data_IF_086173719091
#
_entry.id   IF_086173719091
#
_cell.length_a   1.000
_cell.length_b   1.000
_cell.length_c   1.000
_cell.angle_alpha   90.00
_cell.angle_beta   90.00
_cell.angle_gamma   90.00
#
_symmetry.space_group_name_H-M   'P 1'
#
loop_
_entity.id
_entity.type
_entity.pdbx_description
1 polymer ?
#
# COMPACT_ATOMS: atom_id res chain seq x y z
N UNK A 1 18.02 -2.72 -4.93
CA UNK A 1 18.21 -3.34 -4.19
C UNK A 1 19.68 -3.85 -4.10
N UNK A 2 19.77 -4.33 -2.66
CA UNK A 2 21.14 -4.39 -2.38
C UNK A 2 21.57 -5.79 -1.74
N UNK A 3 20.06 -6.65 -1.36
CA UNK A 3 20.24 -7.48 -0.79
C UNK A 3 18.64 -8.31 -1.44
N UNK A 4 18.42 -9.46 -0.49
CA UNK A 4 17.04 -9.93 -0.35
C UNK A 4 16.54 -9.17 0.71
N UNK A 5 15.35 -8.78 0.49
CA UNK A 5 14.73 -7.90 1.29
C UNK A 5 14.09 -8.80 2.85
N UNK A 6 14.74 -7.65 3.93
CA UNK A 6 14.92 -8.21 5.23
C UNK A 6 14.24 -6.69 6.21
N UNK A 7 13.87 -7.43 7.24
CA UNK A 7 13.57 -6.44 8.18
C UNK A 7 13.83 -6.34 9.49
N UNK A 8 14.65 -5.49 10.12
CA UNK A 8 15.06 -5.22 11.32
C UNK A 8 14.50 -3.87 12.10
N UNK A 9 14.14 -4.39 13.49
CA UNK A 9 13.39 -3.65 13.75
C UNK A 9 13.89 -2.46 14.50
N UNK A 10 15.33 -3.01 15.27
CA UNK A 10 15.55 -1.98 15.89
C UNK A 10 16.63 -0.43 14.78
N UNK A 11 16.75 -1.17 13.58
CA UNK A 11 16.76 0.13 12.77
C UNK A 11 15.43 0.78 11.71
N UNK A 12 14.22 0.27 12.34
CA UNK A 12 13.23 0.65 11.17
C UNK A 12 12.77 2.36 12.18
N UNK A 13 12.72 3.21 11.49
CA UNK A 13 12.93 4.36 11.70
C UNK A 13 11.35 4.86 12.86
N UNK A 14 9.93 4.21 11.91
CA UNK A 14 9.15 4.28 12.15
C UNK A 14 8.46 3.67 13.91
N UNK A 15 9.37 2.85 14.18
CA UNK A 15 9.20 2.23 15.69
C UNK A 15 8.91 3.43 17.03
N UNK A 16 10.42 4.68 16.59
CA UNK A 16 10.63 5.07 17.22
C UNK A 16 9.79 6.53 17.34
N UNK A 17 9.50 6.84 15.87
CA UNK A 17 8.96 7.70 15.55
C UNK A 17 7.22 7.26 16.27
N UNK A 18 6.77 6.66 16.56
CA UNK A 18 5.48 5.85 17.09
C UNK A 18 5.58 6.32 18.39
N UNK A 19 7.10 5.60 19.60
CA UNK A 19 6.93 5.74 20.43
C UNK A 19 7.54 7.13 21.04
N UNK A 20 8.10 7.86 20.07
CA UNK A 20 7.34 9.54 20.65
C UNK A 20 6.27 10.03 20.75
N UNK A 21 5.62 9.59 19.80
CA UNK A 21 3.96 10.78 19.64
C UNK A 21 3.02 9.79 20.56
N UNK A 22 3.50 8.57 20.66
CA UNK A 22 2.52 7.88 21.74
C UNK A 22 2.38 8.20 22.86
N UNK A 23 3.64 8.87 23.69
CA UNK A 23 3.56 9.69 25.09
C UNK A 23 2.33 10.85 24.76
N UNK A 24 2.52 11.63 23.58
CA UNK A 24 1.46 12.68 23.48
C UNK A 24 0.53 12.43 23.79
N UNK A 25 -0.14 11.16 23.02
CA UNK A 25 -1.62 10.58 22.60
C UNK A 25 -1.99 10.13 24.56
N UNK A 26 -1.15 9.09 24.56
CA UNK A 26 -1.33 8.95 26.23
C UNK A 26 -2.04 9.60 27.08
N UNK A 27 -0.79 10.88 27.13
CA UNK A 27 -0.84 11.84 28.23
C UNK A 27 -2.29 12.94 27.93
N UNK A 28 -3.07 12.79 26.37
CA UNK A 28 -3.88 13.28 26.34
C UNK A 28 -5.37 12.02 26.24
N UNK A 29 -5.08 10.93 26.74
CA UNK A 29 -5.93 9.88 26.97
C UNK A 29 -6.68 9.56 25.49
N UNK A 30 -5.71 9.70 24.07
CA UNK A 30 -6.29 9.31 23.14
C UNK A 30 -5.91 8.48 22.15
N UNK A 31 -5.73 7.25 21.34
CA UNK A 31 -4.96 6.17 20.54
C UNK A 31 -4.09 6.76 19.68
N UNK A 32 -3.10 6.44 19.91
CA UNK A 32 -2.06 6.86 18.44
C UNK A 32 -2.10 5.88 17.36
N UNK A 33 -2.96 6.46 16.09
CA UNK A 33 -3.13 5.86 15.12
C UNK A 33 -1.31 5.90 14.36
N UNK A 34 -0.67 4.78 13.39
CA UNK A 34 0.26 4.91 12.67
C UNK A 34 -0.15 4.64 11.19
N UNK A 35 0.28 5.61 10.19
CA UNK A 35 0.18 5.18 8.89
C UNK A 35 1.47 4.94 7.77
N UNK A 36 1.14 3.65 7.31
CA UNK A 36 2.20 3.02 6.64
C UNK A 36 1.92 3.04 4.89
N UNK A 37 2.91 2.94 4.06
CA UNK A 37 2.78 2.06 2.51
C UNK A 37 1.61 0.84 2.21
N UNK A 38 0.72 0.84 1.84
CA UNK A 38 0.41 -0.27 1.26
C UNK A 38 1.18 -1.51 0.94
N UNK A 39 2.04 -3.09 1.05
CA UNK A 39 2.25 -3.66 0.15
C UNK A 39 2.61 -4.01 -1.03
N UNK A 40 1.55 -3.67 -1.90
CA UNK A 40 1.46 -3.60 -2.89
C UNK A 40 1.91 -1.96 -3.75
N UNK A 41 1.70 -0.57 -2.80
CA UNK A 41 2.11 0.21 -2.95
C UNK A 41 3.90 -0.06 -2.90
N UNK A 42 4.45 -1.11 -2.41
CA UNK A 42 6.23 -0.80 -2.00
C UNK A 42 6.41 -1.84 -3.22
N UNK A 43 5.40 -2.71 -3.56
CA UNK A 43 6.01 -3.95 -4.83
C UNK A 43 5.62 -2.93 -6.12
N UNK A 44 5.35 -1.76 -6.09
CA UNK A 44 4.97 -0.69 -6.90
C UNK A 44 6.16 -0.20 -7.27
N UNK A 45 6.74 0.71 -6.30
CA UNK A 45 7.73 1.57 -6.11
C UNK A 45 9.22 0.31 -6.37
N UNK A 46 9.26 -0.76 -5.47
CA UNK A 46 10.32 -1.31 -6.18
C UNK A 46 10.28 -1.66 -7.89
N UNK A 47 9.36 -1.89 -8.32
CA UNK A 47 9.73 -2.16 -9.79
C UNK A 47 9.60 -0.93 -10.55
N UNK A 48 9.28 0.22 -9.81
CA UNK A 48 9.36 1.45 -10.72
C UNK A 48 10.82 1.90 -11.30
N UNK A 49 11.16 2.53 -12.68
CA UNK A 49 12.38 2.28 -13.47
C UNK A 49 13.58 1.86 -12.96
N UNK A 50 14.73 2.26 -12.16
CA UNK A 50 15.65 1.80 -11.89
C UNK A 50 16.01 0.68 -11.13
N UNK A 51 14.59 0.96 -10.00
CA UNK A 51 14.67 0.03 -8.74
C UNK A 51 14.53 -1.30 -9.41
N UNK A 52 13.39 -1.69 -10.49
CA UNK A 52 13.32 -2.59 -11.33
C UNK A 52 14.60 -3.57 -11.55
N UNK A 53 15.51 -2.96 -12.09
CA UNK A 53 17.12 -3.47 -12.64
C UNK A 53 17.48 -4.33 -12.05
N UNK A 54 17.37 -4.46 -10.64
CA UNK A 54 17.92 -5.45 -9.44
C UNK A 54 17.33 -6.22 -8.96
N UNK A 55 16.43 -6.14 -9.07
CA UNK A 55 14.94 -7.43 -8.46
C UNK A 55 15.39 -8.55 -8.96
N UNK A 56 15.71 -8.49 -10.20
CA UNK A 56 16.48 -9.98 -10.67
C UNK A 56 17.92 -10.66 -9.90
N UNK A 57 18.54 -9.60 -9.56
CA UNK A 57 19.82 -9.95 -9.01
C UNK A 57 19.92 -10.86 -7.55
N UNK A 58 18.32 -11.19 -7.13
CA UNK A 58 18.35 -11.57 -5.56
C UNK A 58 16.86 -12.32 -5.54
N UNK A 59 15.73 -12.10 -6.65
CA UNK A 59 14.72 -12.87 -7.01
C UNK A 59 14.34 -13.38 -8.40
N UNK A 60 14.83 -14.75 -8.61
CA UNK A 60 14.55 -15.28 -9.91
C UNK A 60 13.15 -16.02 -10.31
N UNK A 61 12.61 -15.93 -8.86
CA UNK A 61 10.98 -16.46 -8.80
C UNK A 61 10.04 -15.24 -8.24
N UNK A 62 9.20 -15.18 -9.19
CA UNK A 62 8.19 -13.91 -8.65
C UNK A 62 7.36 -14.42 -7.77
N UNK A 63 7.00 -15.28 -7.38
CA UNK A 63 6.29 -15.91 -6.14
C UNK A 63 7.08 -15.45 -4.88
N UNK A 64 8.43 -15.72 -5.05
CA UNK A 64 9.63 -15.72 -3.84
C UNK A 64 9.62 -14.22 -3.53
N UNK A 65 10.01 -13.71 -4.78
CA UNK A 65 9.50 -12.21 -4.34
C UNK A 65 8.22 -11.59 -3.66
N UNK A 66 7.13 -11.50 -3.80
CA UNK A 66 6.20 -11.58 -3.14
C UNK A 66 5.77 -11.74 -2.13
N UNK A 67 5.96 -13.22 -2.04
CA UNK A 67 6.07 -14.00 -0.41
C UNK A 67 7.20 -13.09 0.50
N UNK A 68 8.14 -12.27 0.11
CA UNK A 68 9.18 -12.00 1.14
C UNK A 68 8.48 -10.29 1.27
N UNK A 69 8.07 -9.77 0.41
CA UNK A 69 7.21 -8.42 0.63
C UNK A 69 6.31 -9.00 1.57
N UNK A 70 5.33 -9.69 1.43
CA UNK A 70 4.47 -10.00 2.91
C UNK A 70 4.97 -10.41 3.81
N UNK A 71 6.16 -11.01 3.80
CA UNK A 71 6.75 -11.42 5.11
C UNK A 71 7.40 -10.03 5.86
N UNK A 72 8.21 -9.41 5.31
CA UNK A 72 9.22 -8.48 5.75
C UNK A 72 7.62 -6.86 6.29
N UNK A 73 6.74 -7.36 5.95
CA UNK A 73 5.22 -6.12 5.66
C UNK A 73 4.94 -7.02 7.14
N UNK A 74 4.90 -8.20 7.17
CA UNK A 74 4.21 -9.14 8.85
C UNK A 74 5.02 -8.50 10.10
N UNK A 75 6.54 -8.68 9.20
CA UNK A 75 7.36 -8.83 10.25
C UNK A 75 7.41 -6.86 11.07
N UNK A 76 7.25 -5.67 10.19
CA UNK A 76 7.00 -4.67 10.66
C UNK A 76 5.41 -4.58 11.19
N UNK A 77 4.73 -5.14 10.53
CA UNK A 77 3.25 -4.89 11.53
C UNK A 77 3.44 -5.55 13.24
N UNK A 78 3.87 -6.40 13.00
CA UNK A 78 4.20 -6.93 14.48
C UNK A 78 5.32 -6.71 15.51
N UNK A 79 6.25 -5.71 14.82
CA UNK A 79 7.10 -4.86 15.27
C UNK A 79 6.28 -3.51 15.84
N UNK A 80 6.00 -3.09 15.54
CA UNK A 80 4.68 -1.92 15.34
C UNK A 80 3.66 -2.33 16.57
N UNK A 81 3.03 -3.43 16.20
CA UNK A 81 2.44 -4.18 17.72
C UNK A 81 2.24 -3.67 18.71
N UNK A 82 4.21 -4.96 18.79
CA UNK A 82 5.25 -4.95 20.10
C UNK A 82 5.00 -3.79 20.56
N UNK A 83 5.48 -2.66 19.76
CA UNK A 83 5.99 -0.82 20.42
C UNK A 83 4.46 -0.43 21.19
N UNK A 84 3.77 -1.13 21.00
CA UNK A 84 2.07 -0.63 20.99
C UNK A 84 0.89 0.02 20.42
N UNK A 85 1.16 0.09 19.28
CA UNK A 85 0.54 0.25 18.22
C UNK A 85 -0.80 -0.75 18.01
N UNK A 86 -2.21 0.11 17.63
CA UNK A 86 -3.28 -0.94 17.77
C UNK A 86 -4.16 -0.42 17.07
N UNK A 87 -3.97 0.58 16.18
CA UNK A 87 -4.31 0.90 15.04
C UNK A 87 -3.56 1.17 13.82
N UNK A 88 -3.07 0.53 12.54
CA UNK A 88 -2.35 0.49 11.18
C UNK A 88 -3.38 1.14 10.42
N UNK A 89 -2.79 2.34 9.40
CA UNK A 89 -3.65 1.94 8.05
C UNK A 89 -2.19 2.13 7.16
N UNK A 90 -3.21 1.29 6.03
CA UNK A 90 -2.08 1.08 4.68
C UNK A 90 -2.43 1.73 3.90
N UNK A 91 -1.60 2.40 3.36
CA UNK A 91 -2.17 3.74 2.06
C UNK A 91 -1.77 3.40 0.87
N UNK A 92 -2.39 2.87 -0.05
CA UNK A 92 -2.53 1.84 -0.96
C UNK A 92 -3.08 3.29 -2.49
N UNK A 93 -1.96 3.15 -3.26
CA UNK A 93 -2.62 4.64 -4.40
C UNK A 93 -2.38 3.43 -5.22
N UNK A 94 -2.05 2.70 -5.60
CA UNK A 94 -1.72 1.28 -6.92
C UNK A 94 -3.11 0.97 -7.42
N UNK A 95 -4.31 0.75 -7.10
CA UNK A 95 -5.60 0.77 -7.61
C UNK A 95 -5.53 1.88 -8.49
N UNK A 96 -5.46 3.17 -8.04
CA UNK A 96 -5.92 4.27 -9.22
C UNK A 96 -4.82 4.14 -10.61
N UNK A 97 -3.41 4.07 -10.22
CA UNK A 97 -2.50 3.31 -11.21
C UNK A 97 -2.82 2.48 -12.23
N UNK A 98 -3.75 1.29 -11.92
CA UNK A 98 -4.26 0.50 -12.92
C UNK A 98 -5.46 1.09 -13.65
N UNK A 99 -6.18 2.02 -13.10
CA UNK A 99 -7.11 2.68 -14.05
C UNK A 99 -6.64 3.58 -14.85
N UNK A 100 -5.75 4.52 -14.96
CA UNK A 100 -4.86 5.31 -15.59
C UNK A 100 -3.60 4.52 -16.88
N UNK A 101 -4.69 4.80 -17.66
CA UNK A 101 -4.11 3.40 -18.56
C UNK A 101 -2.51 3.98 -19.37
N UNK A 102 -2.99 5.41 -19.46
CA UNK A 102 -1.17 6.16 -19.63
C UNK A 102 0.02 5.65 -18.29
N UNK A 103 -0.25 6.12 -17.21
CA UNK A 103 0.38 5.77 -16.44
C UNK A 103 0.69 4.40 -16.27
N UNK A 104 0.11 3.00 -16.64
CA UNK A 104 0.07 1.54 -16.45
C UNK A 104 0.72 1.46 -17.54
N UNK A 105 0.93 2.28 -19.08
CA UNK A 105 1.51 1.72 -20.11
C UNK A 105 3.55 1.93 -20.00
N UNK A 106 3.73 3.24 -18.95
CA UNK A 106 4.68 3.56 -17.99
C UNK A 106 5.19 2.26 -16.97
N UNK A 107 4.38 1.22 -16.17
CA UNK A 107 4.80 0.46 -15.40
C UNK A 107 5.18 -1.00 -16.38
N UNK A 108 4.41 -1.14 -17.71
CA UNK A 108 4.66 -2.45 -18.43
C UNK A 108 6.22 -3.11 -18.72
N UNK A 109 5.97 -4.13 -17.57
CA UNK A 109 7.83 -4.89 -18.39
C UNK A 109 6.63 -6.37 -19.40
N UNK A 110 8.02 -6.01 -19.70
CA UNK A 110 8.08 -7.36 -20.58
C UNK A 110 8.04 -8.72 -19.71
N UNK A 111 6.75 -9.69 -20.24
CA UNK A 111 6.49 -10.67 -19.46
C UNK A 111 5.60 -10.31 -18.57
N UNK A 112 5.01 -9.78 -17.95
CA UNK A 112 3.88 -9.28 -17.26
C UNK A 112 2.93 -8.69 -17.57
N UNK A 113 1.85 -9.10 -17.65
CA UNK A 113 -0.06 -8.84 -17.80
C UNK A 113 -0.28 -7.79 -16.97
N UNK A 114 -1.00 -7.05 -17.47
CA UNK A 114 -2.29 -6.27 -16.31
C UNK A 114 -2.94 -7.09 -15.43
N UNK A 115 -3.35 -8.26 -15.85
CA UNK A 115 -3.73 -9.43 -14.96
C UNK A 115 -3.05 -10.01 -13.87
N UNK A 116 -2.11 -10.53 -14.02
CA UNK A 116 -1.20 -10.77 -13.35
C UNK A 116 -0.70 -9.78 -12.34
N UNK A 117 -0.44 -8.30 -12.24
CA UNK A 117 -0.50 -7.19 -11.22
C UNK A 117 -1.37 -7.04 -10.31
N UNK A 118 -2.75 -7.10 -11.25
CA UNK A 118 -4.56 -7.24 -10.33
C UNK A 118 -4.27 -8.38 -9.44
N UNK A 119 -3.75 -9.55 -9.81
CA UNK A 119 -3.57 -10.61 -8.90
C UNK A 119 -2.30 -10.48 -7.64
N UNK A 120 -1.57 -9.97 -8.27
CA UNK A 120 -0.11 -9.91 -7.22
C UNK A 120 -0.37 -8.60 -5.83
N UNK A 121 -1.20 -7.60 -6.33
CA UNK A 121 -1.40 -6.95 -5.01
C UNK A 121 -2.14 -7.40 -3.79
N UNK A 122 -3.50 -8.08 -3.65
CA UNK A 122 -4.20 -8.85 -2.93
C UNK A 122 -3.32 -9.47 -2.68
N UNK A 123 -2.90 -10.51 -3.66
CA UNK A 123 -1.39 -11.53 -2.61
C UNK A 123 -0.56 -11.04 -1.55
N UNK A 124 0.01 -9.53 -1.96
CA UNK A 124 1.38 -9.28 -0.98
C UNK A 124 0.05 -8.64 0.01
N UNK A 125 -0.97 -8.00 0.02
CA UNK A 125 -1.40 -7.24 1.20
C UNK A 125 -2.15 -8.18 1.96
N UNK A 126 -2.54 -9.22 1.88
CA UNK A 126 -3.35 -10.22 2.60
C UNK A 126 -2.52 -11.43 2.96
N UNK A 127 -1.41 -11.19 2.59
CA UNK A 127 -0.42 -12.36 3.64
C UNK A 127 0.34 -11.17 4.39
N UNK A 128 0.54 -10.16 3.98
CA UNK A 128 1.30 -9.36 5.09
C UNK A 128 0.08 -9.11 6.00
N UNK A 129 -1.13 -9.25 6.36
CA UNK A 129 -2.36 -8.90 7.29
C UNK A 129 -2.45 -10.11 8.07
N UNK A 130 -1.98 -11.45 7.51
CA UNK A 130 -2.78 -12.47 7.74
C UNK A 130 -2.63 -13.02 9.40
N UNK A 131 -3.66 -14.16 10.21
CA UNK A 131 -3.28 -14.11 11.41
C UNK A 131 -2.09 -13.38 12.52
N UNK A 132 -3.01 -11.80 12.38
CA UNK A 132 -2.92 -10.54 13.25
C UNK A 132 -3.05 -11.08 14.59
N UNK A 133 -2.58 -9.73 15.50
CA UNK A 133 -3.79 -10.59 16.76
C UNK A 133 -4.92 -9.75 16.71
N UNK A 134 -5.56 -9.90 17.52
CA UNK A 134 -7.42 -9.69 17.45
C UNK A 134 -7.19 -8.07 17.79
N UNK A 135 -6.76 -7.88 18.55
CA UNK A 135 -6.51 -6.61 19.05
C UNK A 135 -6.07 -5.28 18.53
N UNK A 136 -5.53 -5.62 17.02
CA UNK A 136 -4.86 -4.72 16.04
C UNK A 136 -5.95 -4.65 14.96
N UNK A 137 -6.44 -2.96 15.29
CA UNK A 137 -7.43 -2.58 13.40
C UNK A 137 -6.28 -2.68 12.64
N UNK A 138 -6.68 -3.32 11.60
CA UNK A 138 -5.45 -2.90 9.98
C UNK A 138 -6.80 -2.44 9.36
N UNK A 139 -6.70 -0.75 8.82
CA UNK A 139 -7.12 -0.48 7.78
C UNK A 139 -6.48 0.44 6.66
N UNK A 140 -7.70 -0.48 5.55
CA UNK A 140 -7.01 0.60 3.96
C UNK A 140 -7.52 1.64 3.60
N UNK A 141 -6.30 2.94 3.44
CA UNK A 141 -7.06 3.92 2.57
C UNK A 141 -6.66 3.96 1.08
N UNK A 142 -7.71 3.83 0.27
CA UNK A 142 -7.16 4.21 -1.30
C UNK A 142 -6.94 5.26 -1.81
N UNK A 143 -6.08 5.90 -2.25
CA UNK A 143 -5.68 6.94 -2.47
C UNK A 143 -6.32 6.80 -3.98
N UNK A 144 -6.78 8.10 -5.16
CA UNK A 144 -6.65 8.60 -6.46
C UNK A 144 -5.55 9.30 -6.52
N UNK A 145 -4.54 9.54 -6.18
CA UNK A 145 -3.39 10.00 -6.35
C UNK A 145 -3.82 11.55 -6.51
N UNK A 146 -2.70 12.01 -5.96
CA UNK A 146 -2.86 14.02 -5.89
C UNK A 146 -1.29 13.84 -6.48
N UNK A 147 -0.52 12.98 -7.68
CA UNK A 147 0.29 13.75 -7.79
C UNK A 147 0.71 14.68 -8.96
N UNK A 148 0.83 15.73 -8.41
CA UNK A 148 1.48 16.86 -9.53
C UNK A 148 -0.27 17.14 -10.19
N UNK A 149 -1.04 18.28 -10.02
CA UNK A 149 -1.87 19.12 -10.44
C UNK A 149 -2.31 19.23 -11.67
N UNK A 150 -2.81 17.71 -12.04
CA UNK A 150 -4.01 17.10 -13.35
C UNK A 150 -4.63 15.96 -13.13
N UNK A 151 -5.73 15.92 -12.64
CA UNK A 151 -7.01 14.53 -12.47
C UNK A 151 -5.81 13.21 -13.19
N UNK A 152 -5.25 12.44 -12.26
CA UNK A 152 -5.14 11.17 -11.97
C UNK A 152 -5.25 10.01 -11.82
N UNK A 153 -7.01 9.75 -11.90
CA UNK A 153 -7.14 9.01 -12.63
C UNK A 153 -8.56 9.44 -13.37
N UNK A 154 -8.59 9.23 -14.27
CA UNK A 154 -10.38 9.11 -15.19
C UNK A 154 -10.83 7.58 -15.19
N UNK A 155 -11.79 7.03 -14.51
CA UNK A 155 -11.99 5.55 -15.00
C UNK A 155 -12.99 5.37 -13.92
N UNK A 156 -13.83 4.77 -14.24
CA UNK A 156 -14.68 3.50 -13.18
C UNK A 156 -14.26 2.48 -12.30
N UNK A 157 -13.93 2.10 -11.21
CA UNK A 157 -13.47 0.86 -10.98
C UNK A 157 -13.48 -0.52 -11.46
N UNK A 158 -14.25 -0.36 -12.41
CA UNK A 158 -14.84 -2.04 -13.37
C UNK A 158 -13.75 -3.01 -13.63
N UNK A 159 -13.16 -2.42 -14.25
CA UNK A 159 -11.99 -4.00 -14.18
C UNK A 159 -11.33 -4.30 -13.05
N UNK A 160 -11.20 -3.24 -12.46
CA UNK A 160 -10.42 -3.92 -10.53
C UNK A 160 -11.19 -3.90 -9.27
N UNK A 161 -12.38 -3.51 -10.02
CA UNK A 161 -13.70 -3.87 -8.71
C UNK A 161 -13.87 -5.04 -7.64
N UNK A 162 -13.65 -6.12 -8.81
CA UNK A 162 -14.28 -7.59 -8.30
C UNK A 162 -12.36 -7.74 -7.31
N UNK A 163 -11.64 -7.62 -7.74
CA UNK A 163 -10.13 -7.98 -7.23
C UNK A 163 -10.05 -7.13 -5.72
N UNK A 164 -10.45 -5.14 -6.23
CA UNK A 164 -10.15 -4.51 -5.01
C UNK A 164 -11.27 -4.80 -3.40
N UNK A 165 -12.21 -4.97 -4.35
CA UNK A 165 -13.80 -4.62 -3.32
C UNK A 165 -13.79 -6.35 -2.46
N UNK A 166 -13.70 -7.61 -3.36
CA UNK A 166 -14.30 -8.81 -3.25
C UNK A 166 -12.86 -9.63 -2.42
N UNK A 167 -11.82 -9.51 -3.05
CA UNK A 167 -10.93 -10.40 -2.58
C UNK A 167 -9.50 -9.50 -2.15
N UNK A 168 -9.52 -8.06 -1.26
CA UNK A 168 -8.74 -7.74 -0.58
C UNK A 168 -9.44 -7.83 0.82
N UNK A 169 -8.79 -8.67 2.10
CA UNK A 169 -9.08 -8.26 3.10
C UNK A 169 -8.96 -7.18 4.22
N UNK A 170 -8.89 -6.11 4.18
CA UNK A 170 -9.16 -5.26 4.74
C UNK A 170 -10.28 -4.97 5.73
N UNK A 171 -10.03 -4.48 6.86
CA UNK A 171 -10.84 -4.46 8.01
C UNK A 171 -12.17 -3.31 7.45
N UNK A 172 -11.28 -1.84 7.24
CA UNK A 172 -12.49 -0.79 6.91
C UNK A 172 -11.80 -0.25 5.70
N UNK A 173 -12.41 0.00 4.64
CA UNK A 173 -11.52 1.02 3.14
C UNK A 173 -11.96 2.37 3.48
N UNK A 174 -11.27 3.04 3.43
CA UNK A 174 -11.04 4.82 3.40
C UNK A 174 -11.09 5.15 1.98
N UNK A 175 -12.22 5.21 1.08
CA UNK A 175 -12.47 5.41 -0.13
C UNK A 175 -12.69 7.31 -0.49
N UNK A 176 -11.71 7.67 -1.53
CA UNK A 176 -11.74 8.98 -2.15
C UNK A 176 -12.59 8.75 -3.18
N UNK A 177 -14.15 9.12 -2.65
CA UNK A 177 -15.21 9.89 -3.65
C UNK A 177 -14.97 11.25 -4.00
N UNK A 178 -14.66 11.37 -5.25
CA UNK A 178 -14.54 12.84 -5.93
C UNK A 178 -16.14 13.00 -5.96
N UNK A 179 -16.86 14.19 -5.28
CA UNK A 179 -17.91 14.60 -5.53
C UNK A 179 -17.76 15.72 -6.90
N UNK A 180 -18.92 15.34 -8.22
CA UNK A 180 -18.77 16.09 -8.89
C UNK A 180 -19.08 17.84 -8.56
N UNK A 181 -18.93 18.10 -7.77
CA UNK A 181 -19.60 19.34 -7.21
C UNK A 181 -18.24 20.59 -6.66
N UNK A 182 -17.77 20.92 -7.72
CA UNK A 182 -17.08 22.10 -8.30
C UNK A 182 -16.62 21.88 -9.52
N UNK A 183 -17.87 22.00 -10.46
CA UNK A 183 -17.39 22.43 -12.22
C UNK A 183 -18.70 22.96 -12.28
N UNK A 184 -18.41 24.06 -12.74
CA UNK A 184 -19.78 25.18 -12.90
C UNK A 184 -19.67 26.71 -12.45
N UNK A 185 -18.79 27.32 -12.82
CA UNK A 185 -18.98 28.86 -12.61
C UNK A 185 -18.53 29.34 -13.25
N UNK A 186 -19.00 29.25 -14.77
CA UNK A 186 -18.84 30.31 -15.91
C UNK A 186 -20.05 31.62 -15.69
N UNK A 187 -19.58 32.24 -16.23
CA UNK A 187 -20.15 34.18 -16.02
C UNK A 187 -21.05 33.81 -16.81
N UNK A 188 -22.28 34.61 -16.23
CA UNK A 188 -23.15 35.65 -16.69
C UNK A 188 -23.62 36.90 -15.70
#
# INVERSE_FOLDING_TARGET
MRGKLGFTKEKHPFISHYEFYKKIADDKGVEAKITIPAPAQFLAELERGKNANSIGDFYQDRGTFLTDIARVYREEILALYEAGVRTIQLDDCTWGMLIDEDYWQTRQREGLSKQDVIEDYPFVNNNAIKDLPNDLTINTHVCRGNYHSTYASKGPYNDVAEAFFARENAETYFLEFDDERSGGGLNH
#
